data_IF_585270052687
#
_entry.id   IF_585270052687
#
_cell.length_a   1.000
_cell.length_b   1.000
_cell.length_c   1.000
_cell.angle_alpha   90.00
_cell.angle_beta   90.00
_cell.angle_gamma   90.00
#
_symmetry.space_group_name_H-M   'P 1'
#
loop_
_entity.id
_entity.type
_entity.pdbx_description
1 polymer ?
#
# COMPACT_ATOMS: atom_id res chain seq x y z
N UNK A 1 -5.94 63.37 11.20
CA UNK A 1 -4.88 64.06 10.29
C UNK A 1 -6.00 63.79 8.71
N UNK A 2 -5.04 65.10 8.23
CA UNK A 2 -5.75 65.61 6.50
C UNK A 2 -5.21 65.14 6.18
N UNK A 3 -6.33 64.30 4.91
CA UNK A 3 -5.59 63.29 3.89
C UNK A 3 -5.76 64.58 2.78
N UNK A 4 -4.04 64.23 2.01
CA UNK A 4 -3.57 64.69 1.47
C UNK A 4 -4.10 64.49 -0.03
N UNK A 5 -3.78 65.64 -1.18
CA UNK A 5 -3.79 65.35 -2.54
C UNK A 5 -3.17 64.18 -2.90
N UNK A 6 -1.96 64.10 -2.14
CA UNK A 6 -0.93 62.88 -2.12
C UNK A 6 -1.19 61.36 -2.06
N UNK A 7 -1.89 61.38 -1.34
CA UNK A 7 -2.36 59.95 -0.38
C UNK A 7 -3.20 59.33 -1.31
N UNK A 8 -4.18 60.58 -1.49
CA UNK A 8 -5.53 60.03 -2.90
C UNK A 8 -5.03 59.39 -4.23
N UNK A 9 -3.68 60.37 -4.36
CA UNK A 9 -2.94 59.50 -5.73
C UNK A 9 -2.32 57.84 -5.34
N UNK A 10 -1.73 58.32 -4.38
CA UNK A 10 -1.11 56.72 -4.40
C UNK A 10 -1.80 55.66 -3.70
N UNK A 11 -3.27 56.04 -3.24
CA UNK A 11 -4.53 54.90 -3.43
C UNK A 11 -5.42 54.55 -4.13
N UNK A 12 -5.29 55.21 -5.46
CA UNK A 12 -5.40 55.18 -7.00
C UNK A 12 -4.68 54.43 -7.72
N UNK A 13 -3.74 54.82 -7.78
CA UNK A 13 -2.34 54.28 -7.69
C UNK A 13 -2.32 52.59 -7.34
N UNK A 14 -2.55 52.61 -5.94
CA UNK A 14 -2.51 50.61 -5.81
C UNK A 14 -3.66 50.51 -6.05
N UNK A 15 -5.37 51.05 -6.13
CA UNK A 15 -6.28 50.20 -6.99
C UNK A 15 -6.15 49.88 -8.21
N UNK A 16 -5.45 50.61 -8.81
CA UNK A 16 -5.20 50.24 -10.32
C UNK A 16 -4.02 49.06 -10.14
N UNK A 17 -2.89 48.91 -9.78
CA UNK A 17 -2.24 47.42 -9.38
C UNK A 17 -2.96 46.26 -8.76
N UNK A 18 -3.97 46.88 -8.01
CA UNK A 18 -4.89 45.54 -7.64
C UNK A 18 -5.95 45.18 -8.60
N UNK A 19 -6.18 46.02 -9.48
CA UNK A 19 -7.34 45.93 -10.59
C UNK A 19 -6.21 44.75 -11.81
N UNK A 20 -4.85 45.17 -11.41
CA UNK A 20 -4.49 44.47 -12.74
C UNK A 20 -3.48 43.03 -12.44
N UNK A 21 -3.37 43.36 -10.57
CA UNK A 21 -3.38 41.51 -10.54
C UNK A 21 -4.05 40.73 -10.31
N UNK A 22 -5.70 41.08 -10.92
CA UNK A 22 -6.48 40.26 -10.64
C UNK A 22 -6.96 39.26 -11.95
N UNK A 23 -5.26 38.88 -12.31
CA UNK A 23 -5.52 37.76 -13.32
C UNK A 23 -5.93 36.39 -12.75
N UNK A 24 -7.20 35.97 -12.65
CA UNK A 24 -7.42 34.38 -11.95
C UNK A 24 -6.23 33.76 -12.22
N UNK A 25 -5.20 33.32 -11.14
CA UNK A 25 -4.45 32.37 -10.95
C UNK A 25 -5.25 31.49 -11.17
N UNK A 26 -4.92 30.12 -12.52
CA UNK A 26 -5.50 28.94 -12.18
C UNK A 26 -5.07 27.83 -11.09
N UNK A 27 -6.17 27.62 -10.77
CA UNK A 27 -6.58 26.82 -9.40
C UNK A 27 -5.35 25.78 -9.75
N UNK A 28 -4.95 25.52 -10.91
CA UNK A 28 -3.69 24.40 -11.27
C UNK A 28 -2.67 25.55 -11.34
N UNK A 29 -1.71 26.04 -10.60
CA UNK A 29 -0.35 25.95 -11.19
C UNK A 29 0.76 24.99 -12.01
N UNK A 30 0.48 24.28 -12.68
CA UNK A 30 1.27 23.66 -13.31
C UNK A 30 2.78 23.83 -12.81
N UNK A 31 3.53 23.43 -11.62
CA UNK A 31 5.10 23.06 -11.65
C UNK A 31 6.12 23.31 -12.76
N UNK A 32 5.77 23.90 -14.15
CA UNK A 32 6.32 23.56 -15.15
C UNK A 32 6.78 24.55 -15.53
N UNK A 33 8.84 24.46 -15.95
CA UNK A 33 9.40 25.34 -16.47
C UNK A 33 9.19 26.31 -17.36
N UNK A 34 8.62 27.44 -17.32
CA UNK A 34 8.38 28.22 -18.77
C UNK A 34 9.00 27.43 -20.17
N UNK A 35 7.96 26.79 -21.10
CA UNK A 35 8.56 26.44 -22.49
C UNK A 35 7.98 24.99 -22.77
N UNK A 36 8.02 23.93 -21.66
CA UNK A 36 7.10 22.92 -21.68
C UNK A 36 6.31 22.52 -21.14
N UNK A 37 4.91 22.63 -21.89
CA UNK A 37 3.90 21.82 -21.20
C UNK A 37 3.82 20.40 -20.76
N UNK A 38 4.62 19.69 -21.12
CA UNK A 38 4.35 17.99 -21.51
C UNK A 38 5.59 18.10 -20.22
N UNK A 39 6.25 17.17 -19.51
CA UNK A 39 6.74 16.47 -18.56
C UNK A 39 7.13 15.08 -19.05
N UNK A 40 8.14 14.55 -19.40
CA UNK A 40 8.21 13.25 -19.84
C UNK A 40 9.43 12.71 -18.92
N UNK A 41 8.70 11.66 -18.18
CA UNK A 41 9.29 10.58 -17.16
C UNK A 41 9.97 9.63 -17.57
N UNK A 42 10.85 9.19 -18.06
CA UNK A 42 11.38 7.32 -17.98
C UNK A 42 10.91 6.46 -17.39
N UNK A 43 10.09 5.83 -18.14
CA UNK A 43 9.84 4.52 -17.28
C UNK A 43 11.23 3.12 -17.48
N UNK A 44 12.07 3.19 -16.28
CA UNK A 44 12.99 2.49 -16.37
C UNK A 44 12.81 1.89 -14.82
N UNK A 45 13.77 0.73 -14.55
CA UNK A 45 13.86 0.27 -13.59
C UNK A 45 12.63 -0.97 -12.87
N UNK A 46 12.62 -0.46 -11.73
CA UNK A 46 11.55 -1.51 -10.83
C UNK A 46 10.14 -0.79 -11.35
N UNK A 47 9.86 0.39 -11.98
CA UNK A 47 8.41 0.79 -12.67
C UNK A 47 8.29 0.31 -14.16
N UNK A 48 9.32 -0.18 -14.94
CA UNK A 48 9.15 -1.11 -15.89
C UNK A 48 8.65 -2.19 -15.77
N UNK A 49 9.49 -3.05 -14.66
CA UNK A 49 9.08 -4.63 -14.20
C UNK A 49 7.89 -4.61 -13.60
N UNK A 50 7.64 -3.33 -13.01
CA UNK A 50 6.15 -3.53 -12.31
C UNK A 50 4.82 -3.53 -12.94
N UNK A 51 5.14 -2.25 -14.32
CA UNK A 51 3.86 -2.34 -14.94
C UNK A 51 3.83 -3.43 -15.96
N UNK A 52 5.07 -4.26 -16.27
CA UNK A 52 4.85 -5.42 -17.33
C UNK A 52 4.44 -6.44 -16.22
N UNK A 53 4.51 -6.42 -15.02
CA UNK A 53 3.89 -7.57 -14.52
C UNK A 53 2.81 -7.63 -14.54
N UNK A 54 2.35 -6.17 -14.00
CA UNK A 54 0.74 -5.75 -13.45
C UNK A 54 -0.41 -5.99 -14.68
N UNK A 55 0.17 -5.30 -16.09
CA UNK A 55 -0.48 -5.88 -17.14
C UNK A 55 -0.44 -7.31 -17.14
N UNK A 56 0.56 -8.11 -17.26
CA UNK A 56 0.65 -9.31 -17.70
C UNK A 56 -0.39 -10.35 -16.36
N UNK A 57 -0.74 -9.59 -15.43
CA UNK A 57 -1.32 -10.32 -14.41
C UNK A 57 -3.21 -9.50 -14.93
N UNK A 58 -3.21 -8.30 -15.05
CA UNK A 58 -4.55 -7.90 -15.46
C UNK A 58 -5.19 -8.76 -16.39
N UNK A 59 -4.62 -8.95 -17.17
CA UNK A 59 -5.13 -9.34 -18.65
C UNK A 59 -4.71 -10.35 -18.53
N UNK A 60 -3.95 -11.55 -18.17
CA UNK A 60 -4.02 -12.94 -18.29
C UNK A 60 -4.86 -13.91 -17.36
N UNK A 61 -5.06 -13.33 -16.00
CA UNK A 61 -6.34 -13.63 -15.13
C UNK A 61 -7.62 -12.98 -14.99
N UNK A 62 -8.80 -13.59 -15.20
CA UNK A 62 -9.68 -12.93 -15.09
C UNK A 62 -10.19 -12.65 -13.54
N UNK A 63 -10.20 -11.33 -13.01
CA UNK A 63 -10.39 -10.90 -11.66
C UNK A 63 -11.61 -10.69 -10.93
N UNK A 64 -12.14 -11.15 -10.30
CA UNK A 64 -13.14 -11.40 -8.79
C UNK A 64 -12.73 -10.75 -8.05
N UNK A 65 -14.02 -9.42 -7.11
CA UNK A 65 -13.63 -9.36 -6.01
C UNK A 65 -14.27 -9.61 -5.34
N UNK A 66 -14.34 -9.90 -3.82
CA UNK A 66 -15.66 -10.32 -2.43
C UNK A 66 -14.80 -8.86 -2.04
N UNK A 67 -16.31 -8.48 -1.07
CA UNK A 67 -16.08 -7.27 0.11
C UNK A 67 -16.87 -7.77 1.26
N UNK A 68 -15.83 -7.95 2.00
CA UNK A 68 -16.82 -8.23 3.62
C UNK A 68 -16.06 -7.58 4.56
N UNK A 69 -17.35 -6.52 5.19
CA UNK A 69 -16.78 -6.08 6.62
C UNK A 69 -17.28 -7.00 7.96
N UNK A 70 -16.06 -6.80 8.48
CA UNK A 70 -15.75 -8.03 10.14
C UNK A 70 -15.68 -6.77 11.01
N UNK A 71 -16.44 -7.53 12.28
CA UNK A 71 -16.36 -6.46 13.45
C UNK A 71 -14.79 -6.54 13.67
N UNK A 72 -13.99 -6.37 14.46
CA UNK A 72 -13.20 -5.78 14.61
C UNK A 72 -12.68 -5.43 16.32
N UNK A 73 -13.64 -5.48 16.94
CA UNK A 73 -13.70 -5.06 18.06
C UNK A 73 -12.38 -5.87 18.97
N UNK A 74 -13.06 -7.15 18.93
CA UNK A 74 -11.68 -8.33 19.62
C UNK A 74 -10.48 -8.80 18.88
N UNK A 75 -10.48 -8.01 17.62
CA UNK A 75 -9.21 -8.24 17.17
C UNK A 75 -7.92 -6.97 18.11
N UNK A 76 -8.64 -5.58 17.63
CA UNK A 76 -8.40 -4.72 18.29
C UNK A 76 -7.97 -5.02 20.08
N UNK A 77 -8.63 -5.47 20.42
CA UNK A 77 -8.44 -6.01 22.41
C UNK A 77 -7.47 -6.81 22.51
N UNK A 78 -7.36 -8.34 21.53
CA UNK A 78 -6.07 -8.58 21.17
C UNK A 78 -4.93 -8.15 20.99
N UNK A 79 -4.81 -6.96 20.29
CA UNK A 79 -3.74 -6.53 19.62
C UNK A 79 -3.19 -5.34 21.34
N UNK A 80 -4.27 -4.95 21.91
CA UNK A 80 -3.39 -4.35 23.07
C UNK A 80 -3.20 -5.29 24.33
N UNK A 81 -3.88 -6.40 24.36
CA UNK A 81 -3.03 -7.61 24.97
C UNK A 81 -1.83 -7.80 24.84
N UNK A 82 -1.58 -8.16 23.65
CA UNK A 82 0.00 -8.75 23.20
C UNK A 82 0.64 -7.80 23.08
N UNK A 83 0.71 -6.46 22.85
CA UNK A 83 1.31 -5.17 23.26
C UNK A 83 2.04 -5.18 24.52
N UNK A 84 0.74 -5.25 25.34
CA UNK A 84 1.50 -4.98 27.20
C UNK A 84 2.11 -6.36 27.52
N UNK A 85 1.79 -7.93 26.66
CA UNK A 85 2.46 -9.22 27.09
C UNK A 85 4.62 -8.94 26.99
N UNK A 86 4.74 -9.65 28.33
CA UNK A 86 6.33 -9.37 28.36
C UNK A 86 7.04 -10.69 27.18
N UNK A 87 5.90 -11.12 26.59
CA UNK A 87 6.61 -12.57 25.48
C UNK A 87 6.89 -11.45 24.22
N UNK A 88 5.42 -10.29 24.23
CA UNK A 88 6.04 -9.72 22.82
C UNK A 88 6.90 -8.66 23.07
N UNK A 89 7.49 -8.08 24.38
CA UNK A 89 8.42 -6.72 24.39
C UNK A 89 9.55 -6.55 23.52
N UNK A 90 9.79 -5.57 23.17
CA UNK A 90 10.31 -5.01 22.18
C UNK A 90 9.78 -5.47 20.42
N UNK A 91 8.66 -6.44 20.09
CA UNK A 91 8.40 -6.56 18.74
C UNK A 91 7.24 -5.41 18.54
N UNK A 92 6.99 -5.15 17.66
CA UNK A 92 6.03 -4.24 17.42
C UNK A 92 4.52 -5.41 16.81
N UNK A 93 3.52 -4.90 17.42
CA UNK A 93 2.18 -5.68 16.83
C UNK A 93 1.53 -4.73 16.73
N UNK A 94 0.43 -5.37 15.79
CA UNK A 94 -0.32 -4.24 14.75
C UNK A 94 -1.72 -5.46 14.16
N UNK A 95 -2.56 -4.96 14.04
CA UNK A 95 -3.90 -5.56 13.17
C UNK A 95 -3.45 -6.58 11.96
N UNK A 96 -2.36 -5.90 11.34
CA UNK A 96 -1.85 -6.69 10.20
C UNK A 96 -1.27 -7.78 11.26
N UNK A 97 -0.97 -8.01 12.05
CA UNK A 97 -0.34 -9.94 12.24
C UNK A 97 -1.38 -10.32 12.36
N UNK A 98 -2.82 -10.09 13.05
CA UNK A 98 -3.57 -10.49 13.66
C UNK A 98 -4.74 -11.13 11.72
N UNK A 99 -4.43 -10.25 10.95
CA UNK A 99 -5.01 -10.18 9.88
C UNK A 99 -4.11 -11.51 8.99
N UNK A 100 -3.03 -11.34 8.96
CA UNK A 100 -1.79 -12.62 8.26
C UNK A 100 -1.70 -13.92 9.01
N UNK A 101 -1.93 -14.01 10.57
CA UNK A 101 -2.06 -15.23 11.29
C UNK A 101 -3.50 -15.61 10.61
N UNK A 102 -4.79 -15.27 10.34
CA UNK A 102 -5.99 -15.40 9.88
C UNK A 102 -5.79 -15.86 8.55
N UNK A 103 -5.11 -15.27 7.80
CA UNK A 103 -4.96 -15.75 6.24
C UNK A 103 -4.02 -17.16 5.93
N UNK A 104 -3.21 -17.04 6.90
CA UNK A 104 -2.59 -18.22 7.36
C UNK A 104 -3.35 -19.61 7.08
N UNK A 105 -3.78 -19.50 8.51
CA UNK A 105 -5.09 -20.23 9.42
C UNK A 105 -6.21 -20.51 7.83
N UNK A 106 -6.45 -19.69 7.38
CA UNK A 106 -7.36 -20.49 6.70
C UNK A 106 -7.05 -21.04 5.13
N UNK A 107 -6.01 -20.28 4.52
CA UNK A 107 -5.36 -20.65 3.10
C UNK A 107 -4.83 -22.60 4.10
N UNK A 108 -4.56 -22.68 4.87
CA UNK A 108 -4.36 -24.02 4.99
C UNK A 108 -5.23 -25.15 5.08
N UNK A 109 -6.84 -24.25 5.51
CA UNK A 109 -7.85 -25.26 5.12
C UNK A 109 -8.91 -25.03 3.90
N UNK A 110 -8.21 -24.35 2.97
CA UNK A 110 -8.65 -24.07 1.91
C UNK A 110 -7.21 -23.74 0.82
N UNK A 111 -6.71 -25.43 0.77
CA UNK A 111 -5.49 -25.05 0.11
C UNK A 111 -5.43 -24.42 -1.57
N UNK A 112 -6.78 -24.47 -2.23
CA UNK A 112 -6.78 -23.73 -3.67
C UNK A 112 -6.44 -22.54 -3.60
N UNK A 113 -6.74 -21.42 -2.30
CA UNK A 113 -6.35 -20.20 -2.60
C UNK A 113 -5.46 -19.74 -2.32
N UNK A 114 -3.89 -20.84 -2.54
CA UNK A 114 -2.66 -20.88 -2.55
C UNK A 114 -1.99 -21.53 -3.63
N UNK A 115 -2.55 -21.28 -4.66
CA UNK A 115 -2.04 -22.00 -5.44
C UNK A 115 -1.65 -21.10 -6.94
N UNK A 116 -1.22 -21.89 -7.83
CA UNK A 116 -0.55 -21.14 -8.81
C UNK A 116 -1.12 -21.80 -10.39
N UNK A 117 -1.55 -21.56 -11.10
CA UNK A 117 -2.21 -21.38 -12.54
C UNK A 117 -1.61 -21.95 -13.47
N UNK A 118 -1.35 -22.52 -14.03
CA UNK A 118 -0.50 -22.94 -15.59
C UNK A 118 -1.47 -23.11 -16.46
N UNK A 119 -0.88 -23.34 -18.02
CA UNK A 119 -1.53 -23.60 -19.00
C UNK A 119 -1.84 -25.23 -19.12
N UNK A 120 -1.32 -26.16 -18.16
CA UNK A 120 -1.33 -27.50 -18.30
C UNK A 120 -2.07 -28.28 -16.38
N UNK A 121 -1.82 -27.33 -15.04
CA UNK A 121 -2.01 -27.75 -14.33
C UNK A 121 -2.65 -26.51 -13.14
N UNK A 122 -2.79 -27.11 -12.54
CA UNK A 122 -2.80 -26.10 -11.24
C UNK A 122 -1.79 -26.25 -9.47
N UNK A 123 -1.39 -25.58 -9.36
CA UNK A 123 -0.27 -25.96 -8.53
C UNK A 123 -0.81 -25.41 -7.57
N UNK A 124 -0.70 -26.54 -6.08
CA UNK A 124 -1.29 -26.32 -5.03
C UNK A 124 -0.26 -26.35 -3.92
N UNK A 125 -0.01 -25.09 -3.41
CA UNK A 125 1.41 -25.07 -2.81
C UNK A 125 0.83 -25.52 -0.86
N UNK A 126 1.46 -26.15 -0.33
CA UNK A 126 1.40 -26.50 0.90
C UNK A 126 2.22 -26.09 1.85
N UNK A 127 3.16 -24.71 1.30
CA UNK A 127 3.89 -23.92 2.05
C UNK A 127 3.27 -22.42 1.50
N UNK A 128 3.42 -21.48 2.38
CA UNK A 128 3.10 -20.03 2.62
C UNK A 128 4.11 -18.99 2.62
N UNK A 129 4.38 -18.74 1.46
CA UNK A 129 5.61 -17.42 1.25
C UNK A 129 4.44 -16.08 1.41
N UNK A 130 4.51 -15.53 2.43
CA UNK A 130 3.47 -14.65 2.08
C UNK A 130 3.90 -13.29 2.42
N UNK A 131 3.22 -12.85 0.67
CA UNK A 131 3.28 -11.49 0.02
C UNK A 131 2.95 -10.19 1.00
N UNK A 132 3.97 -9.46 1.40
CA UNK A 132 3.38 -8.35 2.36
C UNK A 132 3.45 -6.83 0.98
N UNK A 133 2.57 -6.22 0.67
CA UNK A 133 2.86 -5.11 -0.22
C UNK A 133 3.10 -4.00 0.35
N UNK A 134 4.63 -3.20 -0.08
CA UNK A 134 4.70 -2.11 0.75
C UNK A 134 5.43 -1.21 -0.24
N UNK A 135 5.16 -0.08 0.07
CA UNK A 135 5.38 1.30 -0.70
C UNK A 135 6.64 1.20 -0.12
N UNK A 136 7.69 1.74 -1.20
CA UNK A 136 9.07 2.05 -1.08
C UNK A 136 9.25 3.08 -1.99
N UNK A 137 10.77 4.02 -1.63
CA UNK A 137 11.16 5.02 -2.48
C UNK A 137 10.92 4.67 -3.63
N UNK A 138 11.41 3.21 -4.21
CA UNK A 138 11.28 2.77 -5.24
C UNK A 138 9.92 2.62 -6.18
N UNK A 139 9.05 2.42 -5.35
CA UNK A 139 7.92 2.22 -5.93
C UNK A 139 7.41 0.64 -4.87
N UNK A 140 6.08 0.07 -5.60
CA UNK A 140 5.70 -0.93 -5.02
C UNK A 140 6.09 -2.15 -5.08
N UNK A 141 6.68 -2.49 -3.96
CA UNK A 141 7.04 -3.87 -4.06
C UNK A 141 6.56 -4.90 -3.05
N UNK A 142 6.90 -6.17 -3.49
CA UNK A 142 5.96 -7.47 -2.68
C UNK A 142 6.62 -8.59 -2.22
N UNK A 143 7.86 -8.13 -0.93
CA UNK A 143 8.70 -9.00 -0.34
C UNK A 143 7.41 -9.97 0.36
N UNK A 144 7.77 -11.20 0.84
CA UNK A 144 7.38 -12.52 1.27
C UNK A 144 8.24 -12.89 2.48
N UNK A 145 7.56 -13.27 3.41
CA UNK A 145 7.83 -14.09 4.46
C UNK A 145 8.01 -15.83 4.02
N UNK A 146 9.26 -16.35 4.25
CA UNK A 146 9.19 -17.28 4.06
C UNK A 146 8.62 -18.22 5.07
N UNK A 147 8.12 -19.90 4.30
CA UNK A 147 7.43 -20.38 4.98
C UNK A 147 6.82 -20.23 6.75
N UNK A 148 5.63 -19.04 6.44
CA UNK A 148 5.06 -18.34 6.94
C UNK A 148 4.32 -19.57 7.99
N UNK A 149 3.53 -20.26 7.44
CA UNK A 149 3.15 -21.35 8.21
C UNK A 149 3.84 -21.98 9.57
N UNK A 150 4.89 -22.11 8.68
CA UNK A 150 5.77 -22.73 10.32
C UNK A 150 5.99 -21.58 11.66
N UNK A 151 5.35 -20.36 11.32
CA UNK A 151 6.06 -19.22 12.54
C UNK A 151 5.06 -19.23 13.51
N UNK A 152 5.30 -19.15 14.86
CA UNK A 152 4.64 -18.71 15.63
C UNK A 152 4.24 -17.23 15.59
N UNK A 153 3.02 -16.75 15.93
CA UNK A 153 3.00 -15.53 16.40
C UNK A 153 3.81 -14.64 16.17
N UNK A 154 4.53 -14.53 17.95
CA UNK A 154 5.77 -13.81 17.81
C UNK A 154 6.73 -13.79 16.88
N UNK A 155 7.11 -14.99 15.71
CA UNK A 155 8.03 -15.31 14.79
C UNK A 155 7.54 -14.38 13.78
N UNK A 156 6.42 -14.40 13.52
CA UNK A 156 5.68 -13.72 12.17
C UNK A 156 5.73 -11.97 12.86
N UNK A 157 5.32 -11.42 13.96
CA UNK A 157 5.45 -10.45 14.16
C UNK A 157 6.58 -9.88 13.60
N UNK A 158 7.86 -10.33 14.16
CA UNK A 158 9.19 -10.34 14.17
C UNK A 158 9.56 -9.99 12.28
N UNK A 159 8.85 -11.07 11.82
CA UNK A 159 9.23 -11.76 10.05
C UNK A 159 8.30 -9.79 9.66
N UNK A 160 7.21 -9.74 10.00
CA UNK A 160 6.43 -8.52 9.10
C UNK A 160 7.40 -7.52 9.90
N UNK A 161 7.47 -6.52 10.97
CA UNK A 161 8.30 -5.97 11.20
C UNK A 161 9.57 -5.85 10.45
N UNK A 162 10.50 -6.89 10.40
CA UNK A 162 11.98 -6.94 9.56
C UNK A 162 12.01 -6.37 7.87
N UNK A 163 10.52 -7.28 7.62
CA UNK A 163 10.16 -7.20 6.32
C UNK A 163 10.01 -5.27 6.06
N UNK A 164 9.05 -5.18 6.61
CA UNK A 164 8.68 -3.94 6.13
C UNK A 164 9.35 -2.79 6.59
N UNK A 165 10.43 -2.91 7.39
CA UNK A 165 11.41 -1.95 7.72
C UNK A 165 12.46 -2.02 6.64
N UNK A 166 12.87 -3.33 6.19
CA UNK A 166 14.00 -3.18 4.84
C UNK A 166 13.37 -2.56 3.75
N UNK A 167 11.87 -3.20 3.42
CA UNK A 167 11.57 -2.51 2.72
C UNK A 167 11.71 -0.57 2.18
N UNK A 168 11.13 -0.08 3.36
CA UNK A 168 11.33 0.99 3.41
C UNK A 168 12.67 1.59 3.45
N UNK A 169 13.87 0.81 3.41
CA UNK A 169 14.79 1.74 3.81
C UNK A 169 15.39 0.91 2.40
N UNK A 170 14.57 0.67 1.11
CA UNK A 170 15.27 0.27 -0.09
C UNK A 170 16.07 -1.45 0.06
N UNK A 171 15.93 -1.75 1.07
CA UNK A 171 17.50 -2.82 1.32
C UNK A 171 16.75 -4.35 0.88
N UNK A 172 15.28 -4.10 0.03
CA UNK A 172 14.58 -5.92 0.09
C UNK A 172 15.57 -6.42 -1.24
N UNK A 173 16.20 -7.60 -1.23
CA UNK A 173 17.13 -8.26 -1.92
C UNK A 173 16.02 -9.14 -3.21
N UNK A 174 16.37 -9.75 -4.49
CA UNK A 174 15.34 -10.29 -5.71
C UNK A 174 14.88 -11.62 -4.77
N UNK A 175 15.67 -12.11 -3.72
CA UNK A 175 15.48 -13.59 -3.38
C UNK A 175 14.27 -13.34 -2.30
N UNK A 176 13.86 -11.56 -1.31
CA UNK A 176 13.00 -11.92 -0.93
C UNK A 176 11.31 -12.02 -1.52
N UNK A 177 11.71 -11.49 -2.67
CA UNK A 177 10.61 -11.41 -3.83
C UNK A 177 10.25 -12.29 -4.24
N UNK A 178 10.74 -13.52 -4.56
CA UNK A 178 10.61 -14.49 -5.44
C UNK A 178 9.78 -15.46 -4.49
N UNK A 179 8.91 -16.14 -5.67
CA UNK A 179 8.46 -17.40 -5.19
C UNK A 179 7.17 -17.01 -3.95
N UNK A 180 6.52 -16.01 -4.11
CA UNK A 180 5.07 -15.55 -3.12
C UNK A 180 4.25 -16.56 -3.71
N UNK A 181 3.56 -16.46 -2.37
CA UNK A 181 2.13 -17.70 -2.80
C UNK A 181 1.05 -16.96 -2.51
N UNK A 182 0.75 -16.07 -1.90
CA UNK A 182 -0.34 -15.44 -1.63
C UNK A 182 0.01 -13.70 -1.09
N UNK A 183 -0.94 -12.70 -1.38
CA UNK A 183 -0.60 -11.53 -1.23
C UNK A 183 -1.35 -10.77 0.41
N UNK A 184 -0.66 -9.83 1.11
CA UNK A 184 -2.12 -8.89 1.83
C UNK A 184 -1.28 -7.63 1.43
N UNK A 185 -2.37 -6.86 0.67
CA UNK A 185 -1.95 -5.64 1.02
C UNK A 185 -3.15 -4.21 1.87
N UNK A 186 -1.89 -3.81 2.59
CA UNK A 186 -3.08 -2.97 3.45
C UNK A 186 -2.89 -1.31 3.11
N UNK A 187 -3.93 -1.28 2.87
CA UNK A 187 -4.72 0.24 1.98
C UNK A 187 -5.52 0.92 3.30
N UNK A 188 -5.87 0.09 4.20
CA UNK A 188 -6.26 0.90 5.57
C UNK A 188 -5.39 1.92 6.18
N UNK A 189 -3.82 1.90 5.98
CA UNK A 189 -3.12 2.87 6.58
C UNK A 189 -2.77 4.12 5.44
N UNK A 190 -3.60 4.16 4.45
CA UNK A 190 -3.87 5.24 3.87
C UNK A 190 -4.94 5.67 3.82
N UNK A 191 -5.95 5.35 4.43
CA UNK A 191 -7.26 5.96 5.05
C UNK A 191 -8.64 5.13 3.65
N UNK A 192 -7.61 4.14 3.19
CA UNK A 192 -8.97 3.44 1.58
C UNK A 192 -9.59 2.85 2.73
N UNK A 193 -11.06 2.33 2.71
CA UNK A 193 -11.68 1.14 3.19
C UNK A 193 -11.84 0.20 2.26
N UNK A 194 -12.26 -0.02 1.35
CA UNK A 194 -11.98 -0.77 -0.06
C UNK A 194 -11.38 -0.82 -1.16
N UNK A 195 -10.81 -1.73 -1.69
CA UNK A 195 -10.16 -1.46 -3.29
C UNK A 195 -10.10 -3.31 -3.98
N UNK A 196 -9.67 -3.01 -5.15
CA UNK A 196 -9.67 -4.21 -5.97
C UNK A 196 -8.36 -4.30 -6.45
N UNK A 197 -7.02 -4.91 -5.63
CA UNK A 197 -5.62 -4.89 -5.74
C UNK A 197 -6.04 -5.75 -7.28
N UNK A 198 -4.29 -5.56 -7.74
CA UNK A 198 -4.27 -6.55 -9.01
C UNK A 198 -3.02 -7.66 -8.26
N UNK A 199 -4.30 -8.97 -8.74
CA UNK A 199 -3.17 -10.47 -8.07
C UNK A 199 -1.80 -10.17 -8.53
N UNK A 200 -0.91 -10.69 -7.45
CA UNK A 200 1.29 -10.63 -8.07
C UNK A 200 0.97 -11.73 -9.09
N UNK A 201 1.91 -11.67 -9.68
CA UNK A 201 1.96 -12.80 -10.85
C UNK A 201 2.74 -14.09 -10.40
N UNK A 202 1.98 -15.14 -10.68
CA UNK A 202 1.71 -16.68 -10.05
C UNK A 202 1.31 -16.71 -8.62
N UNK A 203 0.56 -15.90 -8.21
CA UNK A 203 -0.39 -16.27 -6.99
C UNK A 203 -1.87 -16.37 -7.83
N UNK A 204 -2.76 -16.92 -7.07
CA UNK A 204 -4.43 -16.93 -7.54
C UNK A 204 -5.52 -16.12 -6.86
N UNK A 205 -4.83 -15.75 -5.38
CA UNK A 205 -5.41 -14.67 -4.23
C UNK A 205 -4.54 -13.18 -4.15
N UNK A 206 -4.99 -12.20 -3.53
CA UNK A 206 -4.25 -10.96 -2.99
C UNK A 206 -5.82 -10.42 -2.21
N UNK A 207 -5.05 -10.33 -0.57
CA UNK A 207 -6.21 -9.83 0.32
C UNK A 207 -5.79 -8.17 0.74
N UNK A 208 -6.69 -7.80 0.57
CA UNK A 208 -6.78 -5.88 0.64
C UNK A 208 -7.38 -6.03 2.33
N UNK A 209 -6.32 -4.92 3.23
CA UNK A 209 -6.76 -4.44 4.03
C UNK A 209 -7.14 -3.28 4.08
N UNK A 210 -8.30 -3.14 4.17
CA UNK A 210 -9.02 -1.77 4.65
C UNK A 210 -8.93 -1.32 6.08
N UNK A 211 -9.59 -0.05 5.87
CA UNK A 211 -9.41 0.74 7.43
C UNK A 211 -10.04 0.21 8.48
N UNK A 212 -9.61 0.18 9.92
CA UNK A 212 -10.22 0.02 10.74
C UNK A 212 -11.05 1.04 11.25
N UNK A 213 -12.11 1.53 11.30
CA UNK A 213 -12.73 2.60 11.73
C UNK A 213 -13.91 2.22 12.96
N UNK A 214 -14.91 3.34 14.01
CA UNK A 214 -15.71 3.04 14.52
C UNK A 214 -16.84 3.62 13.46
N UNK A 215 -18.07 1.99 13.50
CA UNK A 215 -18.73 2.44 12.81
C UNK A 215 -20.32 2.63 13.87
N UNK A 216 -20.93 3.52 13.72
CA UNK A 216 -22.03 3.81 14.35
C UNK A 216 -23.16 2.19 14.39
#
# INVERSE_FOLDING_TARGET
GQVTKQDLMNYVAHLSDVQHSGARQPFWQPAATPGDRIERIPVRGVRKATAKAMVASAFSAPHVSIFVDVDASRTMEFVKRLKKSRHFEGVKVTPLLVLAAAVIWAAERNPQVNATWTDSEIQIKHFMNLGIAAATPRGLMVPNIKDAQELSLRELAIALNNLTTRAREGKTQPAEMANGTLTITNIGSLGIDTGTPIINPGEVAIVAFGTIKQKP
#
